data_IF_213093358403
#
_entry.id   IF_213093358403
#
_cell.length_a   1.000
_cell.length_b   1.000
_cell.length_c   1.000
_cell.angle_alpha   90.00
_cell.angle_beta   90.00
_cell.angle_gamma   90.00
#
_symmetry.space_group_name_H-M   'P 1'
#
loop_
_entity.id
_entity.type
_entity.pdbx_description
1 polymer ?
#
# COMPACT_ATOMS: atom_id res chain seq x y z
N UNK A 1 -17.93 -5.35 -0.53
CA UNK A 1 -16.58 -5.29 -0.51
C UNK A 1 -15.83 -5.31 -1.74
N UNK A 2 -14.48 -4.11 -1.95
CA UNK A 2 -14.11 -4.40 -3.05
C UNK A 2 -13.70 -5.71 -3.49
N UNK A 3 -13.16 -5.86 -4.57
CA UNK A 3 -12.29 -6.82 -4.73
C UNK A 3 -10.64 -7.31 -4.85
N UNK A 4 -10.19 -5.63 -4.93
CA UNK A 4 -9.40 -4.95 -4.89
C UNK A 4 -8.67 -4.83 -3.81
N UNK A 5 -7.65 -4.06 -3.93
CA UNK A 5 -6.86 -3.51 -2.47
C UNK A 5 -5.41 -3.53 -2.77
N UNK A 6 -5.38 -1.99 -2.53
CA UNK A 6 -3.66 -1.20 -2.62
C UNK A 6 -3.26 -1.89 -1.30
N UNK A 7 -2.13 -2.12 -1.49
CA UNK A 7 -1.22 -2.49 0.31
C UNK A 7 0.13 -1.64 0.26
N UNK A 8 0.02 -0.85 1.13
CA UNK A 8 1.49 0.14 2.04
C UNK A 8 2.46 -1.12 2.28
N UNK A 9 3.59 -0.28 2.40
CA UNK A 9 4.28 -1.36 2.89
C UNK A 9 4.33 -1.58 4.74
N UNK A 10 3.59 -0.26 5.36
CA UNK A 10 3.40 -0.52 6.91
C UNK A 10 2.49 -1.77 7.49
N UNK A 11 1.57 -2.47 6.26
CA UNK A 11 0.65 -3.46 6.18
C UNK A 11 1.34 -4.86 5.99
N UNK A 12 2.34 -4.62 5.41
CA UNK A 12 3.15 -6.13 4.27
C UNK A 12 4.59 -6.31 5.14
N UNK A 13 5.24 -5.13 6.05
CA UNK A 13 6.47 -5.37 6.57
C UNK A 13 6.44 -6.44 8.15
N UNK A 14 5.50 -6.04 8.85
CA UNK A 14 5.12 -6.81 10.16
C UNK A 14 4.82 -8.22 9.86
N UNK A 15 4.17 -8.76 8.83
CA UNK A 15 3.59 -9.90 7.98
C UNK A 15 4.87 -10.78 7.57
N UNK A 16 5.47 -10.39 6.46
CA UNK A 16 6.89 -10.82 6.04
C UNK A 16 8.37 -10.96 7.12
N UNK A 17 8.25 -10.22 8.08
CA UNK A 17 9.48 -10.05 8.98
C UNK A 17 8.90 -11.03 10.24
N UNK A 18 7.75 -11.35 10.13
CA UNK A 18 7.14 -12.58 11.20
C UNK A 18 6.79 -11.92 12.73
N UNK A 19 6.64 -10.67 12.40
CA UNK A 19 5.98 -10.17 13.63
C UNK A 19 4.49 -10.10 14.75
N UNK A 20 4.73 -11.09 15.17
CA UNK A 20 3.60 -12.26 15.77
C UNK A 20 2.04 -11.13 16.37
N UNK A 21 2.72 -9.99 16.87
CA UNK A 21 2.03 -9.50 17.19
C UNK A 21 0.66 -8.66 16.36
N UNK A 22 1.29 -8.70 15.35
CA UNK A 22 0.39 -7.78 13.87
C UNK A 22 0.16 -8.46 12.88
N UNK A 23 0.85 -9.77 12.92
CA UNK A 23 0.07 -10.91 11.55
C UNK A 23 -1.30 -11.59 11.72
N UNK A 24 -2.22 -12.11 12.62
CA UNK A 24 -3.16 -12.07 12.83
C UNK A 24 -4.61 -11.68 12.11
N UNK A 25 -4.54 -10.04 12.85
CA UNK A 25 -5.04 -9.21 11.83
C UNK A 25 -5.03 -8.34 11.14
N UNK A 26 -4.48 -8.32 10.68
CA UNK A 26 -3.62 -7.89 9.04
C UNK A 26 -3.36 -9.04 7.96
N UNK A 27 -2.92 -10.07 8.44
CA UNK A 27 -2.91 -10.99 7.56
C UNK A 27 -4.81 -11.49 6.98
N UNK A 28 -5.36 -11.38 7.98
CA UNK A 28 -6.26 -11.31 7.61
C UNK A 28 -7.49 -10.40 7.01
N UNK A 29 -6.66 -9.08 6.79
CA UNK A 29 -7.27 -8.20 6.17
C UNK A 29 -6.97 -8.48 5.03
N UNK A 30 -5.77 -8.61 4.52
CA UNK A 30 -5.00 -9.50 3.26
C UNK A 30 -5.61 -10.38 2.30
N UNK A 31 -5.69 -11.24 3.41
CA UNK A 31 -6.71 -12.27 2.76
C UNK A 31 -7.94 -12.04 2.40
N UNK A 32 -8.91 -10.70 2.87
CA UNK A 32 -9.90 -10.93 2.12
C UNK A 32 -10.43 -10.70 0.79
N UNK A 33 -9.02 -10.56 0.19
CA UNK A 33 -8.58 -9.68 -0.83
C UNK A 33 -8.48 -10.57 -2.05
N UNK A 34 -8.58 -10.89 -3.19
CA UNK A 34 -8.30 -11.82 -4.08
C UNK A 34 -7.08 -10.98 -5.21
N UNK A 35 -7.33 -9.67 -5.39
CA UNK A 35 -6.45 -9.48 -5.61
C UNK A 35 -5.66 -7.99 -4.80
N UNK A 36 -4.36 -8.51 -4.49
CA UNK A 36 -3.35 -7.08 -3.96
C UNK A 36 -2.75 -6.79 -4.69
N UNK A 37 -2.29 -5.20 -4.54
CA UNK A 37 -1.75 -3.98 -5.60
C UNK A 37 -0.97 -3.19 -5.20
N UNK A 38 0.26 -3.18 -5.38
CA UNK A 38 0.86 -1.88 -5.13
C UNK A 38 1.92 -1.19 -5.61
N UNK A 39 2.65 -0.47 -5.61
CA UNK A 39 3.57 0.55 -6.61
C UNK A 39 4.53 -0.26 -6.36
N UNK A 40 5.63 -0.18 -7.55
CA UNK A 40 7.16 -0.91 -7.70
C UNK A 40 7.47 -0.49 -6.02
N UNK A 41 7.58 0.53 -5.72
CA UNK A 41 7.96 1.52 -4.26
C UNK A 41 8.02 0.35 -3.16
N UNK A 42 7.30 -0.35 -3.38
CA UNK A 42 7.13 -1.06 -2.12
C UNK A 42 8.26 -2.47 -1.85
N UNK A 43 8.71 -2.63 -3.05
CA UNK A 43 9.54 -3.40 -2.84
C UNK A 43 11.28 -3.22 -2.55
N UNK A 44 11.03 -1.65 -3.20
CA UNK A 44 12.22 -0.63 -2.30
C UNK A 44 12.29 -0.85 -0.73
N UNK A 45 11.18 -0.33 -0.47
CA UNK A 45 10.59 -0.24 1.31
C UNK A 45 10.94 -1.64 1.79
N UNK A 46 10.55 -2.50 1.41
CA UNK A 46 10.73 -4.13 2.01
C UNK A 46 12.12 -4.55 1.63
N UNK A 47 12.81 -4.78 0.94
CA UNK A 47 14.17 -4.25 0.62
C UNK A 47 15.53 -4.01 1.74
N UNK A 48 14.88 -2.42 1.77
CA UNK A 48 15.51 -1.46 3.00
C UNK A 48 15.23 -2.11 4.48
N UNK A 49 13.91 -2.70 4.54
CA UNK A 49 13.39 -2.65 5.96
C UNK A 49 14.12 -4.47 6.29
N UNK A 50 14.66 -5.32 4.91
CA UNK A 50 14.92 -6.86 5.67
C UNK A 50 16.50 -6.51 5.36
N UNK A 51 17.26 -5.44 5.28
CA UNK A 51 18.23 -5.05 4.86
C UNK A 51 18.59 -4.64 6.50
N UNK A 52 17.58 -3.59 7.03
CA UNK A 52 17.37 -3.15 8.51
C UNK A 52 17.90 -4.23 9.51
N UNK A 53 16.77 -5.24 9.14
CA UNK A 53 16.80 -6.58 10.04
C UNK A 53 17.77 -7.67 10.23
N UNK A 54 18.94 -7.46 9.03
CA UNK A 54 19.77 -8.25 8.72
C UNK A 54 19.38 -9.48 8.23
N UNK A 55 18.02 -9.54 7.68
CA UNK A 55 17.49 -10.83 6.94
C UNK A 55 17.65 -10.97 5.24
N UNK A 56 17.81 -11.62 4.60
CA UNK A 56 17.84 -12.18 3.29
C UNK A 56 16.25 -11.46 2.51
N UNK A 57 15.72 -11.11 1.44
CA UNK A 57 14.94 -10.51 1.24
C UNK A 57 14.78 -11.80 0.61
N UNK A 58 13.51 -12.19 0.55
CA UNK A 58 12.81 -13.63 -0.21
C UNK A 58 11.45 -12.70 -0.86
N UNK A 59 11.99 -13.42 -2.36
CA UNK A 59 11.16 -12.62 -3.29
C UNK A 59 9.76 -13.65 -3.11
N UNK A 60 9.50 -14.38 -2.35
CA UNK A 60 8.44 -15.16 -2.20
C UNK A 60 7.08 -13.99 -1.34
N UNK A 61 8.18 -13.47 -0.48
CA UNK A 61 7.07 -12.34 0.16
C UNK A 61 6.39 -11.13 -0.57
N UNK A 62 6.58 -11.01 -1.46
CA UNK A 62 5.18 -10.24 -2.41
C UNK A 62 5.25 -10.64 -3.36
N UNK A 63 5.32 -12.27 -3.89
CA UNK A 63 4.54 -12.92 -4.74
C UNK A 63 3.02 -12.87 -5.31
N UNK A 64 2.53 -12.50 -4.06
CA UNK A 64 0.98 -11.99 -4.07
C UNK A 64 0.66 -11.10 -4.47
N UNK A 65 1.56 -9.89 -4.38
CA UNK A 65 1.32 -8.41 -4.80
C UNK A 65 1.53 -8.16 -6.50
N UNK A 66 0.66 -7.63 -7.36
CA UNK A 66 0.52 -7.48 -8.76
C UNK A 66 0.75 -5.52 -8.98
N UNK A 67 1.84 -5.64 -9.07
CA UNK A 67 2.55 -4.36 -9.46
C UNK A 67 1.85 -2.85 -10.78
N UNK A 68 1.27 -1.98 -9.66
CA UNK A 68 1.26 -0.66 -10.71
C UNK A 68 2.44 0.12 -11.37
N UNK A 69 2.75 0.39 -12.65
CA UNK A 69 2.98 1.22 -13.15
C UNK A 69 2.48 2.42 -13.40
N UNK A 70 2.40 2.96 -13.43
CA UNK A 70 1.88 4.82 -13.86
C UNK A 70 2.42 5.18 -15.01
N UNK A 71 1.70 4.80 -16.65
CA UNK A 71 2.42 5.13 -17.77
C UNK A 71 2.11 6.70 -18.16
N UNK A 72 2.17 7.47 -17.12
CA UNK A 72 1.99 8.93 -16.58
C UNK A 72 2.55 9.74 -15.39
N UNK A 73 3.05 10.80 -15.93
CA UNK A 73 3.19 11.56 -14.44
C UNK A 73 1.71 11.53 -13.74
N UNK A 74 2.11 11.75 -11.98
CA UNK A 74 1.01 11.40 -11.13
C UNK A 74 0.84 13.04 -10.59
N UNK A 75 0.76 14.00 -11.45
CA UNK A 75 0.95 15.32 -10.98
C UNK A 75 -0.42 15.87 -10.32
N UNK A 76 -1.52 15.53 -10.96
CA UNK A 76 -2.58 15.30 -10.29
C UNK A 76 -2.91 14.65 -9.23
N UNK A 77 -2.47 13.49 -8.93
CA UNK A 77 -2.45 12.73 -7.45
C UNK A 77 -2.21 13.11 -6.73
N UNK A 78 -0.65 13.41 -7.01
CA UNK A 78 0.48 14.12 -5.94
C UNK A 78 -0.51 15.65 -5.54
N UNK A 79 -0.85 16.19 -6.23
CA UNK A 79 -1.11 17.58 -5.51
C UNK A 79 -2.21 17.04 -4.83
N UNK A 80 -3.29 16.29 -5.16
CA UNK A 80 -5.06 15.99 -4.18
C UNK A 80 -4.54 15.18 -2.58
N UNK A 81 -3.29 14.51 -2.67
CA UNK A 81 -3.05 13.94 -2.34
C UNK A 81 -2.64 14.86 -1.01
N UNK A 82 -1.61 16.18 -0.95
CA UNK A 82 -1.03 17.28 -0.51
C UNK A 82 -2.11 18.17 -0.22
N UNK A 83 -3.15 18.67 -1.03
CA UNK A 83 -4.25 18.79 -0.50
C UNK A 83 -4.74 19.00 0.94
N UNK A 84 -4.76 17.60 1.02
CA UNK A 84 -5.14 17.62 2.55
C UNK A 84 -4.61 16.80 3.53
N UNK A 85 -3.14 16.97 3.55
CA UNK A 85 -1.68 16.97 4.92
C UNK A 85 -0.87 16.73 3.92
N UNK A 86 0.17 17.18 4.68
CA UNK A 86 1.90 17.15 4.27
C UNK A 86 1.97 15.88 5.19
N UNK A 87 2.71 14.65 4.25
CA UNK A 87 3.09 13.41 3.92
C UNK A 87 4.22 13.22 4.00
N UNK A 88 5.09 12.09 4.10
CA UNK A 88 6.26 11.53 3.94
C UNK A 88 6.31 11.68 1.89
N UNK A 89 7.38 11.77 1.18
CA UNK A 89 7.13 11.21 -0.28
C UNK A 89 7.07 9.40 -0.27
N UNK A 90 7.28 8.76 0.19
CA UNK A 90 7.27 7.42 0.10
C UNK A 90 5.67 7.59 0.24
N UNK A 91 4.92 8.34 1.66
CA UNK A 91 2.88 8.12 1.35
C UNK A 91 2.93 8.69 0.76
N UNK A 92 2.78 9.96 -0.14
CA UNK A 92 2.50 10.69 -1.23
C UNK A 92 2.58 9.44 -2.10
N UNK A 93 3.20 9.03 -2.73
CA UNK A 93 3.73 7.88 -3.46
C UNK A 93 2.48 6.91 -3.92
N UNK A 94 2.35 6.42 -2.73
CA UNK A 94 1.34 5.40 -2.61
C UNK A 94 0.28 5.64 -2.49
N UNK A 95 -0.43 6.84 -1.85
CA UNK A 95 -1.67 7.21 -2.08
C UNK A 95 -1.78 7.89 -3.70
N UNK A 96 -0.86 8.14 -4.10
CA UNK A 96 -0.65 8.80 -5.18
C UNK A 96 -1.02 7.84 -6.95
N UNK A 97 -0.36 6.93 -6.14
CA UNK A 97 -0.91 5.51 -7.25
C UNK A 97 -1.74 4.83 -6.65
N UNK A 98 -2.71 4.58 -5.71
CA UNK A 98 -3.77 4.18 -5.63
C UNK A 98 -4.66 4.92 -6.03
N UNK A 99 -4.43 6.39 -5.78
CA UNK A 99 -5.79 6.95 -7.04
C UNK A 99 -5.40 7.15 -8.59
N UNK A 100 -4.51 7.10 -9.16
CA UNK A 100 -4.39 6.78 -10.28
C UNK A 100 -4.92 5.68 -10.84
N UNK A 101 -4.53 4.03 -9.94
CA UNK A 101 -4.88 3.49 -10.25
C UNK A 101 -6.83 2.95 -10.24
N UNK A 102 -7.27 3.59 -9.05
CA UNK A 102 -8.92 3.60 -8.91
C UNK A 102 -9.05 4.12 -9.97
N UNK A 103 -8.86 5.01 -10.87
CA UNK A 103 -9.16 5.62 -12.12
C UNK A 103 -9.18 5.03 -13.37
N UNK A 104 -7.97 4.78 -13.28
CA UNK A 104 -7.78 3.42 -14.62
C UNK A 104 -8.64 2.05 -14.41
N UNK A 105 -8.75 1.45 -12.88
CA UNK A 105 -9.55 0.27 -12.50
C UNK A 105 -11.64 0.56 -12.81
N UNK A 106 -11.73 1.87 -12.49
CA UNK A 106 -13.61 2.03 -12.85
C UNK A 106 -14.19 1.48 -11.58
N UNK A 107 -13.45 1.25 -10.88
CA UNK A 107 -14.51 -0.10 -9.46
C UNK A 107 -13.76 0.64 -8.46
N UNK A 108 -14.46 0.04 -7.38
CA UNK A 108 -13.77 0.28 -5.60
C UNK A 108 -12.57 -0.53 -5.68
N UNK A 109 -11.59 0.38 -4.56
CA UNK A 109 -10.50 -0.61 -4.76
C UNK A 109 -10.31 -0.05 -2.75
N UNK A 110 -10.06 -0.75 -1.96
CA UNK A 110 -9.65 -0.50 -0.76
C UNK A 110 -8.41 -0.01 -0.17
N UNK A 111 -7.97 0.65 0.47
CA UNK A 111 -6.37 0.17 0.87
C UNK A 111 -6.13 0.66 2.48
N UNK A 112 -5.28 -0.68 2.20
CA UNK A 112 -4.60 -1.43 3.19
C UNK A 112 -3.78 -0.56 4.09
N UNK A 113 -3.28 0.20 5.13
CA UNK A 113 -2.49 0.63 5.98
C UNK A 113 -2.43 0.08 7.29
N UNK A 114 -1.45 0.56 8.38
CA UNK A 114 -0.96 0.15 10.01
C UNK A 114 -0.27 2.15 10.01
N UNK A 115 -0.46 2.67 9.20
CA UNK A 115 -0.47 4.27 9.37
C UNK A 115 -1.33 5.01 9.48
N UNK A 116 -1.31 5.34 10.82
CA UNK A 116 -2.77 6.46 11.18
C UNK A 116 -2.96 7.42 10.59
N UNK A 117 -2.02 8.23 10.01
CA UNK A 117 -1.98 9.51 9.07
C UNK A 117 -2.51 9.15 7.59
N UNK A 118 -1.80 8.19 7.41
CA UNK A 118 -2.06 7.88 5.82
C UNK A 118 -3.55 7.15 5.71
N UNK A 119 -4.19 6.43 6.49
CA UNK A 119 -5.24 5.91 6.40
C UNK A 119 -6.04 6.73 6.99
N UNK A 120 -6.20 8.27 7.59
CA UNK A 120 -6.94 9.34 7.77
C UNK A 120 -7.22 9.79 5.94
N UNK A 121 -5.79 9.98 5.37
CA UNK A 121 -5.71 11.01 4.22
C UNK A 121 -6.76 9.76 3.56
N UNK A 122 -6.26 8.60 3.24
CA UNK A 122 -6.67 7.70 2.21
C UNK A 122 -8.73 7.55 2.40
N UNK A 123 -9.03 7.42 3.92
CA UNK A 123 -10.59 7.78 3.86
C UNK A 123 -10.82 9.33 3.18
N UNK A 124 -10.42 9.95 3.37
CA UNK A 124 -10.82 11.77 2.82
C UNK A 124 -10.35 11.75 1.24
N UNK A 125 -9.51 10.74 0.93
CA UNK A 125 -9.35 10.65 -0.65
C UNK A 125 -10.74 9.78 -1.26
N UNK A 126 -11.28 8.93 -0.28
CA UNK A 126 -12.74 8.28 -0.58
C UNK A 126 -12.48 6.68 -0.77
N UNK A 127 -11.20 5.98 0.11
CA UNK A 127 -11.19 4.85 -0.06
C UNK A 127 -11.94 3.92 1.00
N UNK A 128 -12.16 3.23 0.81
CA UNK A 128 -12.66 1.79 1.52
C UNK A 128 -11.50 1.34 2.80
N UNK A 129 -11.69 1.65 4.13
CA UNK A 129 -10.08 0.86 4.49
C UNK A 129 -11.18 -0.47 5.56
N UNK A 130 -10.62 -1.70 5.25
CA UNK A 130 -10.51 -2.40 5.83
C UNK A 130 -10.23 -2.69 7.26
#
# INVERSE_FOLDING_TARGET
MPLVAYVDPSALIPEVLGEELFQSSTRRRLDAFPHLMSSDFLEAELRVAFKREQEDFDTSSVSSIAWIFPNRRMDAEMARVLEISELSPARVWHLATALFFSEVLQSEMAFITLDEQQETVARELGFPIP
#
